data_IF_408741786112
#
_entry.id   IF_408741786112
#
_cell.length_a   1.000
_cell.length_b   1.000
_cell.length_c   1.000
_cell.angle_alpha   90.00
_cell.angle_beta   90.00
_cell.angle_gamma   90.00
#
_symmetry.space_group_name_H-M   'P 1'
#
loop_
_entity.id
_entity.type
_entity.pdbx_description
1 polymer ?
#
# COMPACT_ATOMS: atom_id res chain seq x y z
N UNK A 1 -65.64 -22.64 -44.98
CA UNK A 1 -66.07 -23.73 -45.86
C UNK A 1 -65.40 -25.01 -44.56
N UNK A 2 -66.47 -25.80 -43.78
CA UNK A 2 -66.27 -26.84 -43.16
C UNK A 2 -65.62 -27.75 -41.98
N UNK A 3 -65.63 -27.38 -40.58
CA UNK A 3 -66.23 -28.38 -39.83
C UNK A 3 -65.61 -29.51 -40.09
N UNK A 4 -65.35 -29.54 -38.82
CA UNK A 4 -65.70 -30.77 -38.02
C UNK A 4 -65.14 -31.59 -36.34
N UNK A 5 -66.23 -31.26 -35.83
CA UNK A 5 -66.08 -32.17 -34.22
C UNK A 5 -65.52 -33.21 -33.93
N UNK A 6 -65.27 -33.59 -33.01
CA UNK A 6 -65.03 -35.41 -32.50
C UNK A 6 -64.14 -35.10 -31.63
N UNK A 7 -63.95 -35.99 -30.26
CA UNK A 7 -65.39 -36.09 -29.28
C UNK A 7 -64.91 -36.54 -27.36
N UNK A 8 -65.25 -36.19 -27.22
CA UNK A 8 -65.03 -36.35 -25.71
C UNK A 8 -65.25 -37.90 -25.97
N UNK A 9 -64.54 -38.13 -24.47
CA UNK A 9 -64.52 -39.65 -23.91
C UNK A 9 -63.14 -40.47 -23.26
N UNK A 10 -62.97 -40.03 -22.23
CA UNK A 10 -62.43 -41.36 -21.46
C UNK A 10 -61.77 -40.79 -20.21
N UNK A 11 -63.06 -40.34 -19.31
CA UNK A 11 -62.73 -40.04 -17.52
C UNK A 11 -63.17 -41.56 -17.16
N UNK A 12 -62.96 -41.80 -16.05
CA UNK A 12 -63.15 -43.09 -15.30
C UNK A 12 -62.07 -44.19 -15.76
N UNK A 13 -61.14 -44.77 -15.03
CA UNK A 13 -61.17 -45.97 -14.36
C UNK A 13 -59.78 -45.83 -13.99
N UNK A 14 -59.55 -45.66 -12.74
CA UNK A 14 -57.73 -45.96 -11.96
C UNK A 14 -58.07 -45.24 -10.49
N UNK A 15 -59.52 -45.23 -9.86
CA UNK A 15 -59.34 -45.31 -8.49
C UNK A 15 -59.35 -46.13 -8.13
N UNK A 16 -58.28 -47.00 -7.09
CA UNK A 16 -57.96 -48.05 -6.24
C UNK A 16 -56.86 -48.75 -6.41
N UNK A 17 -55.49 -48.43 -5.81
CA UNK A 17 -54.66 -49.43 -5.15
C UNK A 17 -53.69 -48.25 -4.68
N UNK A 18 -53.84 -47.30 -3.97
CA UNK A 18 -52.34 -46.72 -3.16
C UNK A 18 -52.96 -46.58 -2.07
N UNK A 19 -53.43 -47.63 -1.14
CA UNK A 19 -52.75 -47.71 0.18
C UNK A 19 -52.14 -48.43 0.58
N UNK A 20 -50.96 -48.16 1.54
CA UNK A 20 -50.09 -48.78 1.73
C UNK A 20 -48.60 -48.41 1.37
N UNK A 21 -47.56 -47.64 2.03
CA UNK A 21 -46.12 -47.81 2.48
C UNK A 21 -46.19 -45.91 3.13
N UNK A 22 -46.71 -46.28 4.09
CA UNK A 22 -46.40 -44.99 5.23
C UNK A 22 -45.50 -45.67 6.17
N UNK A 23 -44.20 -46.17 5.98
CA UNK A 23 -43.56 -46.51 6.71
C UNK A 23 -41.89 -45.64 6.81
N UNK A 24 -42.37 -44.41 7.85
CA UNK A 24 -41.32 -44.31 8.76
C UNK A 24 -39.60 -43.88 8.48
N UNK A 25 -39.54 -43.02 8.10
CA UNK A 25 -38.19 -42.43 8.08
C UNK A 25 -37.48 -41.68 8.39
N UNK A 26 -38.20 -41.19 9.77
CA UNK A 26 -37.45 -39.98 10.50
C UNK A 26 -36.01 -40.59 10.14
N UNK A 27 -35.34 -39.64 9.37
CA UNK A 27 -34.23 -39.22 9.16
C UNK A 27 -33.49 -37.51 9.93
N UNK A 28 -33.35 -38.27 11.35
CA UNK A 28 -32.60 -37.13 11.88
C UNK A 28 -31.60 -36.82 11.49
N UNK A 29 -31.79 -35.25 10.39
CA UNK A 29 -30.99 -34.36 9.99
C UNK A 29 -30.10 -33.82 11.67
N UNK A 30 -29.23 -34.59 11.64
CA UNK A 30 -28.12 -34.05 11.87
C UNK A 30 -27.50 -32.68 11.66
N UNK A 31 -27.71 -31.72 12.66
CA UNK A 31 -27.37 -30.20 12.06
C UNK A 31 -25.88 -30.22 11.74
N UNK A 32 -26.04 -29.99 10.42
CA UNK A 32 -24.47 -29.59 9.61
C UNK A 32 -24.15 -28.52 10.74
N UNK A 33 -22.86 -28.29 11.32
CA UNK A 33 -22.31 -27.52 12.12
C UNK A 33 -21.30 -26.81 11.49
N UNK A 34 -21.85 -26.31 9.95
CA UNK A 34 -21.33 -24.54 9.57
C UNK A 34 -20.13 -23.96 10.69
N UNK A 35 -19.32 -24.62 10.95
CA UNK A 35 -18.73 -23.64 11.36
C UNK A 35 -18.06 -22.65 10.22
N UNK A 36 -18.95 -21.74 10.55
CA UNK A 36 -18.53 -20.45 9.96
C UNK A 36 -17.50 -19.94 10.69
N UNK A 37 -16.05 -20.71 10.29
CA UNK A 37 -14.82 -19.95 10.15
C UNK A 37 -15.25 -18.37 10.12
N UNK A 38 -15.20 -17.69 11.35
CA UNK A 38 -15.81 -16.69 11.50
C UNK A 38 -14.34 -15.54 11.05
N UNK A 39 -14.12 -15.48 10.00
CA UNK A 39 -13.46 -14.82 9.66
C UNK A 39 -13.45 -13.43 10.13
N UNK A 40 -12.10 -13.18 11.01
CA UNK A 40 -12.32 -11.90 11.77
C UNK A 40 -12.01 -10.95 10.81
N UNK A 41 -12.88 -10.07 10.65
CA UNK A 41 -12.59 -8.68 9.90
C UNK A 41 -11.81 -7.92 10.37
N UNK A 42 -10.94 -7.93 11.40
CA UNK A 42 -9.60 -7.06 11.65
C UNK A 42 -8.77 -7.63 11.47
N UNK A 43 -8.55 -8.92 10.88
CA UNK A 43 -7.27 -9.46 10.28
C UNK A 43 -7.40 -8.38 8.99
N UNK A 44 -6.85 -7.14 9.59
CA UNK A 44 -7.12 -5.78 8.87
C UNK A 44 -5.56 -6.10 7.65
N UNK A 45 -5.30 -5.45 6.53
CA UNK A 45 -4.33 -5.74 5.88
C UNK A 45 -3.10 -5.26 6.51
N UNK A 46 -2.46 -6.08 6.63
CA UNK A 46 -1.24 -5.51 7.53
C UNK A 46 -0.10 -5.32 6.74
N UNK A 47 -0.21 -4.60 5.21
CA UNK A 47 1.22 -4.36 4.45
C UNK A 47 1.42 -3.00 4.76
N UNK A 48 2.74 -3.05 4.49
CA UNK A 48 3.35 -1.34 4.20
C UNK A 48 4.05 -1.40 2.88
N UNK A 49 3.31 -0.48 1.97
CA UNK A 49 3.42 -0.42 0.40
C UNK A 49 4.56 1.11 1.10
N UNK A 50 5.48 1.21 0.03
CA UNK A 50 6.89 2.01 -0.29
C UNK A 50 6.28 2.80 -1.41
N UNK A 51 6.47 3.81 -2.01
CA UNK A 51 6.31 4.35 -3.09
C UNK A 51 7.32 5.83 -3.28
N UNK A 52 8.45 5.36 -3.85
CA UNK A 52 9.58 6.29 -3.94
C UNK A 52 10.28 6.25 -4.89
N UNK A 53 11.45 7.07 -4.95
CA UNK A 53 12.18 7.15 -6.14
C UNK A 53 13.26 6.15 -6.42
N UNK A 54 14.75 6.63 -6.23
CA UNK A 54 16.25 5.51 -6.66
C UNK A 54 16.48 5.28 -5.32
N UNK A 55 16.08 6.31 -4.71
CA UNK A 55 16.89 5.81 -2.72
C UNK A 55 15.91 4.56 -2.29
N UNK A 56 14.74 4.67 -2.03
CA UNK A 56 14.04 3.50 -1.99
C UNK A 56 14.17 2.32 -2.86
N UNK A 57 14.26 3.06 -4.53
CA UNK A 57 14.61 1.14 -5.17
C UNK A 57 16.32 0.78 -5.11
N UNK A 58 16.60 1.20 -4.39
CA UNK A 58 18.27 0.98 -4.55
C UNK A 58 18.91 0.71 -5.25
N UNK A 59 19.04 1.65 -5.71
CA UNK A 59 19.66 2.08 -7.27
C UNK A 59 21.00 2.04 -6.90
N UNK A 60 22.17 1.47 -7.84
CA UNK A 60 23.11 1.30 -8.01
C UNK A 60 24.06 -0.04 -7.00
N UNK A 61 22.73 -0.13 -6.33
CA UNK A 61 22.98 -1.71 -5.45
C UNK A 61 22.34 -2.81 -5.49
N UNK A 62 22.67 -3.91 -5.32
CA UNK A 62 21.59 -5.37 -4.77
C UNK A 62 20.10 -4.93 -4.46
N UNK A 63 19.11 -5.14 -4.81
CA UNK A 63 17.53 -4.78 -4.29
C UNK A 63 17.50 -5.01 -2.95
N UNK A 64 17.84 -6.53 -2.53
CA UNK A 64 17.88 -6.94 -0.63
C UNK A 64 18.91 -6.31 0.13
N UNK A 65 19.74 -5.40 -0.38
CA UNK A 65 20.59 -4.40 0.37
C UNK A 65 20.19 -3.06 0.82
N UNK A 66 19.14 -2.98 0.12
CA UNK A 66 18.09 -1.40 0.35
C UNK A 66 17.58 -1.22 1.39
N UNK A 67 17.63 0.15 1.89
CA UNK A 67 17.13 0.27 3.46
C UNK A 67 15.40 -0.37 3.04
N UNK A 68 14.64 -0.35 1.96
CA UNK A 68 13.33 -0.77 2.52
C UNK A 68 12.97 -2.18 2.67
N UNK A 69 13.93 -3.14 1.54
CA UNK A 69 14.64 -4.32 1.60
C UNK A 69 14.49 -4.96 3.43
N UNK A 70 15.54 -3.80 3.31
CA UNK A 70 16.38 -4.71 5.06
C UNK A 70 14.85 -3.93 6.22
N UNK A 71 13.98 -2.99 5.94
CA UNK A 71 12.90 -2.69 6.50
C UNK A 71 12.12 -4.18 6.57
N UNK A 72 11.46 -4.59 5.60
CA UNK A 72 10.67 -5.32 5.30
C UNK A 72 11.33 -6.80 6.27
N UNK A 73 12.32 -7.26 6.08
CA UNK A 73 13.26 -7.93 7.19
C UNK A 73 13.06 -7.90 8.48
N UNK A 74 13.38 -6.62 8.89
CA UNK A 74 13.16 -6.49 10.30
C UNK A 74 11.56 -6.72 10.81
N UNK A 75 10.64 -5.86 9.35
CA UNK A 75 9.11 -6.38 9.84
C UNK A 75 9.09 -7.97 10.21
N UNK A 76 9.74 -8.99 9.32
CA UNK A 76 9.40 -10.29 9.14
C UNK A 76 9.46 -10.46 10.76
N UNK A 77 10.96 -10.27 11.10
CA UNK A 77 11.44 -10.83 12.34
C UNK A 77 10.63 -10.06 13.61
N UNK A 78 10.04 -8.99 13.33
CA UNK A 78 10.02 -8.49 14.78
C UNK A 78 8.63 -8.16 15.24
N UNK A 79 7.58 -8.10 13.80
CA UNK A 79 6.21 -8.15 13.62
C UNK A 79 5.98 -9.14 12.56
N UNK A 80 5.79 -10.63 12.72
CA UNK A 80 5.83 -11.46 11.33
C UNK A 80 4.20 -11.15 10.77
N UNK A 81 3.50 -10.74 11.03
CA UNK A 81 2.20 -10.74 11.00
C UNK A 81 1.99 -9.56 9.57
N UNK A 82 2.99 -8.41 9.42
CA UNK A 82 3.46 -7.25 8.64
C UNK A 82 3.92 -8.04 7.27
N UNK A 83 3.76 -7.07 6.06
CA UNK A 83 4.33 -7.17 4.72
C UNK A 83 4.89 -6.18 4.71
N UNK A 84 5.90 -6.05 3.57
CA UNK A 84 6.47 -4.79 2.88
C UNK A 84 6.22 -4.62 1.41
N UNK A 85 5.54 -4.00 0.82
CA UNK A 85 5.67 -4.22 -0.46
C UNK A 85 6.09 -2.75 -1.06
N UNK A 86 7.63 -3.06 -2.07
CA UNK A 86 8.43 -1.70 -2.58
C UNK A 86 8.08 -1.27 -4.21
N UNK A 87 7.31 -0.16 -4.22
CA UNK A 87 6.64 0.44 -5.47
C UNK A 87 7.51 1.54 -6.06
N UNK A 88 8.57 1.47 -5.76
CA UNK A 88 9.92 2.68 -5.85
C UNK A 88 9.94 2.21 -7.35
N UNK A 89 10.50 3.54 -7.96
CA UNK A 89 10.51 3.72 -9.23
C UNK A 89 11.79 4.63 -9.44
N UNK A 90 12.80 4.11 -9.83
CA UNK A 90 14.20 5.22 -10.08
C UNK A 90 13.78 6.50 -11.04
N UNK A 91 14.01 7.58 -10.72
CA UNK A 91 14.35 8.92 -11.22
C UNK A 91 12.02 9.48 -11.31
N UNK A 92 12.01 8.60 -10.81
CA UNK A 92 10.27 8.85 -10.31
C UNK A 92 9.90 10.71 -9.57
N UNK A 93 8.91 10.99 -10.25
CA UNK A 93 9.07 12.43 -9.45
C UNK A 93 7.30 12.47 -8.89
N UNK A 94 7.74 13.36 -7.81
CA UNK A 94 5.88 13.33 -7.52
C UNK A 94 4.71 13.37 -8.09
N UNK A 95 4.67 13.85 -9.76
CA UNK A 95 3.77 14.07 -10.39
C UNK A 95 3.95 12.32 -11.20
N UNK A 96 4.69 11.74 -11.45
CA UNK A 96 4.81 10.35 -11.61
C UNK A 96 4.28 9.21 -10.42
N UNK A 97 4.56 9.56 -9.11
CA UNK A 97 3.96 8.57 -8.29
C UNK A 97 2.34 9.00 -7.57
N UNK A 98 2.23 10.67 -7.70
CA UNK A 98 0.93 11.03 -7.88
C UNK A 98 -0.18 10.60 -9.18
N UNK A 99 0.60 9.90 -9.90
CA UNK A 99 -0.45 9.94 -11.65
C UNK A 99 -0.88 7.82 -10.97
N UNK A 100 -0.01 7.46 -10.50
CA UNK A 100 0.06 5.80 -9.89
C UNK A 100 -0.61 5.61 -8.91
N UNK A 101 -0.45 6.20 -8.28
CA UNK A 101 -0.77 6.14 -6.06
C UNK A 101 -2.26 5.37 -5.89
N UNK A 102 -3.60 5.75 -6.70
CA UNK A 102 -4.82 5.25 -6.56
C UNK A 102 -4.36 3.58 -6.91
N UNK A 103 -4.10 3.21 -8.23
CA UNK A 103 -3.77 2.24 -8.94
C UNK A 103 -3.01 1.37 -7.71
N UNK A 104 -2.04 1.68 -7.61
CA UNK A 104 -0.90 0.95 -6.33
C UNK A 104 -1.84 0.62 -5.04
N UNK A 105 -2.46 1.57 -4.77
CA UNK A 105 -3.49 1.59 -3.05
C UNK A 105 -4.59 1.33 -3.02
N UNK A 106 -5.54 0.79 -4.68
CA UNK A 106 -6.16 -0.49 -4.52
C UNK A 106 -5.29 -1.56 -4.92
N UNK A 107 -4.70 -1.57 -5.35
CA UNK A 107 -3.91 -3.11 -5.94
C UNK A 107 -3.08 -3.46 -4.25
N UNK A 108 -2.70 -3.32 -4.03
CA UNK A 108 -1.83 -3.46 -2.60
C UNK A 108 -2.67 -3.45 -1.42
N UNK A 109 -3.99 -2.30 -1.15
CA UNK A 109 -4.47 -2.53 0.18
C UNK A 109 -3.90 -2.01 1.04
N UNK A 110 -2.93 -1.23 1.61
CA UNK A 110 -2.10 -1.12 2.18
C UNK A 110 -2.91 -0.60 3.79
N UNK A 111 -2.23 -0.60 4.86
CA UNK A 111 -2.47 -0.44 5.84
C UNK A 111 -1.42 0.46 6.60
N UNK A 112 -0.91 0.97 6.20
CA UNK A 112 0.29 1.80 6.03
C UNK A 112 0.95 2.23 4.41
N UNK A 113 0.87 3.66 4.06
CA UNK A 113 1.89 3.78 2.72
C UNK A 113 3.33 4.81 3.19
N UNK A 114 4.00 4.54 2.90
CA UNK A 114 5.34 5.69 2.87
C UNK A 114 5.48 5.95 1.84
N UNK A 115 5.44 7.32 1.65
CA UNK A 115 5.91 7.96 0.35
C UNK A 115 7.06 8.59 0.45
N UNK A 116 8.26 8.33 -0.26
CA UNK A 116 9.40 9.12 -0.36
C UNK A 116 9.59 9.41 -1.69
N UNK A 117 9.36 10.70 -1.91
CA UNK A 117 9.13 10.86 -3.39
C UNK A 117 8.81 12.59 -3.36
N UNK A 118 10.41 13.63 -4.24
CA UNK A 118 10.26 14.82 -4.24
C UNK A 118 12.01 14.96 -4.60
N UNK A 119 12.91 14.45 -4.87
CA UNK A 119 14.07 14.62 -4.13
C UNK A 119 14.10 14.74 -5.92
N UNK A 120 13.55 14.27 -7.83
CA UNK A 120 14.00 14.57 -8.80
C UNK A 120 13.08 15.65 -8.82
N UNK A 121 11.85 16.12 -7.59
CA UNK A 121 11.95 17.33 -8.33
C UNK A 121 12.18 18.82 -8.01
N UNK A 122 12.86 18.32 -6.62
CA UNK A 122 13.55 19.43 -6.16
C UNK A 122 15.30 19.74 -7.07
N UNK A 123 15.65 18.44 -7.51
CA UNK A 123 16.76 18.24 -8.41
C UNK A 123 16.98 19.29 -9.98
N UNK A 124 15.72 18.97 -9.83
CA UNK A 124 15.48 19.55 -11.41
C UNK A 124 14.65 20.69 -11.24
N UNK A 125 14.79 20.97 -10.09
CA UNK A 125 14.12 22.78 -10.18
C UNK A 125 13.23 22.95 -10.00
N UNK A 126 11.77 21.99 -10.37
CA UNK A 126 10.64 21.73 -10.86
C UNK A 126 9.72 22.62 -9.80
N UNK A 127 8.25 23.58 -10.04
CA UNK A 127 7.76 23.96 -9.25
C UNK A 127 7.42 23.45 -7.45
N UNK A 128 7.55 24.06 -6.62
CA UNK A 128 7.55 23.67 -5.09
C UNK A 128 5.90 23.54 -4.82
N UNK A 129 5.25 24.34 -5.61
CA UNK A 129 3.47 24.18 -5.18
C UNK A 129 3.05 22.88 -6.08
N UNK A 130 3.89 22.60 -7.03
CA UNK A 130 3.32 21.42 -8.00
C UNK A 130 3.36 20.10 -6.70
N UNK A 131 5.09 20.13 -6.31
CA UNK A 131 5.68 18.59 -5.52
C UNK A 131 4.40 18.87 -4.48
N UNK A 132 4.04 20.24 -3.77
CA UNK A 132 3.03 19.97 -2.74
C UNK A 132 1.77 19.35 -2.68
N UNK A 133 1.17 19.75 -4.08
CA UNK A 133 -0.17 19.63 -4.77
C UNK A 133 -0.12 18.30 -4.73
N UNK A 134 0.95 17.40 -5.06
CA UNK A 134 1.08 15.96 -5.26
C UNK A 134 1.27 15.41 -4.30
N UNK A 135 2.17 15.66 -3.13
CA UNK A 135 2.19 15.16 -2.28
C UNK A 135 0.74 14.70 -1.27
N UNK A 136 0.12 16.04 -1.51
CA UNK A 136 -1.24 15.89 -0.83
C UNK A 136 -2.31 15.15 -1.50
N UNK A 137 -2.34 15.14 -2.81
CA UNK A 137 -2.91 14.09 -3.92
C UNK A 137 -2.53 12.63 -3.55
N UNK A 138 -1.47 12.26 -3.22
CA UNK A 138 -1.04 10.99 -2.63
C UNK A 138 -0.89 10.57 -1.18
N UNK A 139 -1.19 11.51 -0.68
CA UNK A 139 -1.54 11.14 1.07
C UNK A 139 -3.21 11.00 0.86
N UNK A 140 -3.64 12.19 0.48
CA UNK A 140 -5.24 11.67 0.50
C UNK A 140 -6.01 10.70 -0.37
N UNK A 141 -5.15 10.45 -1.08
CA UNK A 141 -5.23 8.69 -1.64
C UNK A 141 -5.05 7.61 -0.98
N UNK A 142 -4.21 7.64 -0.31
CA UNK A 142 -3.47 7.07 0.87
C UNK A 142 -4.65 6.77 2.10
N UNK A 143 -5.14 7.41 2.49
CA UNK A 143 -6.02 7.82 3.26
C UNK A 143 -7.29 7.17 3.30
N UNK A 144 -7.82 7.58 2.20
CA UNK A 144 -9.29 6.89 1.29
C UNK A 144 -9.48 5.91 1.59
N UNK A 145 -8.30 4.81 1.43
CA UNK A 145 -8.48 3.64 1.71
C UNK A 145 -8.36 3.18 3.16
N UNK A 146 -8.40 4.04 4.30
CA UNK A 146 -8.17 3.84 5.34
C UNK A 146 -6.51 3.63 6.01
N UNK A 147 -5.70 3.92 4.95
CA UNK A 147 -4.19 3.42 5.26
C UNK A 147 -3.73 4.88 6.31
N UNK A 148 -2.70 4.56 7.17
CA UNK A 148 -2.21 5.73 7.28
C UNK A 148 -0.96 5.70 6.54
N UNK A 149 -0.21 7.12 6.48
CA UNK A 149 0.63 7.73 5.99
C UNK A 149 2.03 7.96 6.46
N UNK A 150 3.09 7.93 6.09
CA UNK A 150 4.86 8.01 6.25
C UNK A 150 5.28 9.00 5.32
N UNK A 151 5.19 10.19 5.33
CA UNK A 151 5.86 11.48 4.67
C UNK A 151 7.19 11.23 4.80
N UNK A 152 8.23 10.96 3.73
CA UNK A 152 9.61 10.97 4.25
C UNK A 152 10.08 12.19 3.39
N UNK A 153 10.44 13.61 3.42
CA UNK A 153 11.31 14.23 3.06
C UNK A 153 12.70 14.27 2.64
N UNK A 154 13.31 15.03 2.26
CA UNK A 154 14.46 15.46 1.59
C UNK A 154 15.30 17.10 1.70
N UNK A 155 15.98 17.01 1.85
CA UNK A 155 17.03 18.05 1.83
C UNK A 155 17.98 18.32 -0.06
N UNK A 156 17.89 19.46 -0.61
CA UNK A 156 18.63 19.83 -1.65
C UNK A 156 20.39 20.46 -0.58
N UNK A 157 21.62 20.29 -1.98
CA UNK A 157 22.16 20.71 -1.51
C UNK A 157 22.03 22.55 -1.77
N UNK A 158 23.13 23.30 -0.96
CA UNK A 158 23.24 24.71 -0.95
C UNK A 158 23.31 25.52 -2.18
N UNK A 159 23.87 24.65 -3.16
CA UNK A 159 23.95 25.81 -4.41
C UNK A 159 22.24 25.57 -5.10
N UNK A 160 21.54 25.08 -4.60
CA UNK A 160 20.20 25.42 -5.33
C UNK A 160 19.15 26.91 -5.04
N UNK A 161 20.48 27.14 -3.89
CA UNK A 161 20.06 28.77 -3.23
C UNK A 161 19.07 28.87 -1.95
N UNK A 162 18.96 29.32 -0.60
CA UNK A 162 18.93 29.30 0.57
C UNK A 162 16.83 29.43 0.27
N UNK A 163 16.43 30.23 -0.34
CA UNK A 163 15.37 30.34 -0.14
C UNK A 163 14.36 29.26 -0.83
N UNK A 164 14.79 28.56 -1.91
CA UNK A 164 14.26 27.34 -2.78
C UNK A 164 14.50 26.04 -1.73
N UNK A 165 15.28 25.64 -1.18
CA UNK A 165 16.06 24.86 -0.48
C UNK A 165 15.27 24.84 0.91
N UNK A 166 14.89 25.81 1.68
CA UNK A 166 13.85 25.77 2.79
C UNK A 166 12.81 25.94 2.38
N UNK A 167 12.12 26.05 1.26
CA UNK A 167 11.10 26.17 0.78
C UNK A 167 10.57 24.73 0.26
N UNK A 168 11.45 24.05 0.04
CA UNK A 168 11.64 22.38 -0.26
C UNK A 168 11.53 21.72 0.69
N UNK A 169 12.36 22.19 1.78
CA UNK A 169 12.00 21.19 2.93
C UNK A 169 11.33 21.28 3.58
N UNK A 170 10.87 22.10 3.87
CA UNK A 170 9.28 22.74 4.77
C UNK A 170 7.90 22.08 4.12
N UNK A 171 8.31 21.58 2.31
CA UNK A 171 7.04 21.48 1.94
C UNK A 171 6.43 20.03 2.42
N UNK A 172 7.74 19.09 2.86
CA UNK A 172 6.79 18.00 2.99
C UNK A 172 6.71 17.55 4.44
N UNK A 173 7.06 17.89 5.76
CA UNK A 173 6.39 17.74 6.66
C UNK A 173 5.15 18.81 7.09
N UNK A 174 5.12 19.66 6.34
CA UNK A 174 4.09 20.51 6.10
C UNK A 174 3.02 20.41 5.87
N UNK A 175 3.00 19.13 4.72
CA UNK A 175 1.98 18.30 3.58
C UNK A 175 1.15 17.41 4.77
N UNK A 176 2.47 16.90 5.31
CA UNK A 176 2.04 16.14 6.37
C UNK A 176 1.33 16.24 7.42
N UNK A 177 1.64 17.18 7.97
CA UNK A 177 0.72 18.05 9.47
C UNK A 177 -0.35 18.41 9.12
N UNK A 178 -0.74 19.08 7.58
CA UNK A 178 -1.93 19.81 7.47
C UNK A 178 -2.74 18.54 7.04
N UNK A 179 -2.59 17.09 6.22
CA UNK A 179 -3.42 16.16 6.14
C UNK A 179 -3.19 15.31 7.54
N UNK A 180 -2.66 15.44 8.56
CA UNK A 180 -3.01 14.22 9.72
C UNK A 180 -2.03 13.14 9.71
N UNK A 181 -1.11 13.11 8.89
CA UNK A 181 0.08 12.28 8.59
C UNK A 181 0.96 12.65 9.13
N UNK A 182 1.64 11.21 9.35
CA UNK A 182 3.64 11.08 10.45
C UNK A 182 4.27 11.58 8.93
N UNK A 183 5.67 12.00 9.51
CA UNK A 183 6.94 12.95 8.83
C UNK A 183 8.03 12.68 9.51
N UNK A 184 8.99 12.15 8.36
CA UNK A 184 10.24 12.00 8.87
C UNK A 184 11.02 12.84 8.15
N UNK A 185 11.37 14.03 8.63
CA UNK A 185 12.15 15.47 7.58
C UNK A 185 13.35 15.16 6.90
N UNK A 186 13.89 14.26 7.16
CA UNK A 186 14.86 14.11 5.70
C UNK A 186 15.70 12.50 6.15
N UNK A 187 15.04 11.69 4.57
CA UNK A 187 15.58 10.35 4.83
C UNK A 187 16.97 10.20 5.13
N UNK A 188 18.09 10.88 4.39
CA UNK A 188 19.37 10.82 4.54
C UNK A 188 20.45 11.57 5.95
N UNK A 189 19.27 11.82 6.84
CA UNK A 189 19.84 12.65 8.18
C UNK A 189 21.65 11.73 8.19
N UNK A 190 21.04 10.65 8.64
CA UNK A 190 22.38 9.91 9.51
C UNK A 190 23.87 9.69 8.70
N UNK A 191 23.57 9.74 7.40
CA UNK A 191 24.68 9.68 6.47
C UNK A 191 25.12 10.92 5.92
N UNK A 192 24.24 12.36 6.12
CA UNK A 192 24.60 13.49 4.56
C UNK A 192 25.79 13.86 4.96
N UNK A 193 26.62 14.12 5.93
CA UNK A 193 27.82 14.07 6.29
C UNK A 193 29.54 13.42 5.84
N UNK A 194 28.98 12.59 5.52
CA UNK A 194 29.74 10.99 5.29
C UNK A 194 29.99 10.85 3.65
N UNK A 195 30.47 11.88 2.71
CA UNK A 195 30.89 11.22 1.63
C UNK A 195 31.07 9.85 1.11
N UNK A 196 31.58 9.16 1.75
CA UNK A 196 31.60 7.41 1.65
C UNK A 196 30.74 6.99 1.96
N UNK A 197 29.31 6.94 2.47
CA UNK A 197 28.58 6.43 2.71
C UNK A 197 27.68 6.99 1.40
N UNK A 198 28.23 7.24 0.16
CA UNK A 198 27.38 7.44 -1.23
C UNK A 198 28.36 7.20 -2.40
N UNK A 199 27.66 6.35 -3.32
CA UNK A 199 28.15 6.22 -4.62
C UNK A 199 29.05 7.40 -5.20
N UNK A 200 29.66 7.24 -6.32
CA UNK A 200 30.16 8.35 -7.28
C UNK A 200 30.11 9.18 -7.61
N UNK A 201 28.44 9.22 -7.98
CA UNK A 201 27.19 10.04 -8.22
C UNK A 201 27.17 11.44 -7.26
N UNK A 202 27.53 11.12 -5.48
CA UNK A 202 27.42 11.66 -4.35
C UNK A 202 26.10 12.01 -4.37
N UNK A 203 25.02 11.15 -5.08
CA UNK A 203 23.81 11.28 -4.89
C UNK A 203 23.05 9.94 -4.06
N UNK A 204 23.16 8.84 -4.35
CA UNK A 204 22.32 7.43 -4.21
C UNK A 204 23.62 6.84 -3.18
N UNK A 205 23.41 6.21 -1.87
CA UNK A 205 24.57 5.50 -1.02
C UNK A 205 24.57 4.31 -1.36
N UNK A 206 25.31 4.27 -1.07
CA UNK A 206 26.05 2.54 -0.52
C UNK A 206 25.56 1.29 0.27
N UNK A 207 25.65 0.42 -0.65
CA UNK A 207 25.13 -0.55 0.32
C UNK A 207 25.27 -0.88 1.91
N UNK A 208 26.24 -0.35 1.95
CA UNK A 208 27.19 -0.09 3.60
C UNK A 208 26.49 0.60 4.15
N UNK A 209 25.71 1.86 3.81
CA UNK A 209 25.34 2.78 4.51
C UNK A 209 23.05 2.49 4.80
N UNK A 210 22.86 1.73 3.91
CA UNK A 210 21.73 1.16 4.13
C UNK A 210 21.49 0.82 5.44
N UNK A 211 21.80 -0.03 6.11
CA UNK A 211 21.33 -0.35 7.40
C UNK A 211 20.91 0.86 8.42
N UNK A 212 21.99 2.10 8.20
CA UNK A 212 21.81 3.37 8.76
C UNK A 212 20.12 4.25 8.58
N UNK A 213 19.98 4.08 7.22
CA UNK A 213 18.87 4.31 7.02
C UNK A 213 17.33 3.42 7.07
N UNK A 214 17.41 2.27 7.74
CA UNK A 214 16.52 1.81 7.97
C UNK A 214 16.34 2.07 8.97
N UNK A 215 17.46 2.00 10.10
CA UNK A 215 17.18 2.71 11.43
C UNK A 215 17.06 3.51 11.75
N UNK A 216 17.08 4.61 10.80
CA UNK A 216 16.37 6.21 11.04
C UNK A 216 15.03 6.22 10.85
N UNK A 217 15.00 5.60 9.48
CA UNK A 217 13.08 5.20 9.20
C UNK A 217 12.14 4.40 10.47
N UNK A 218 12.64 3.61 10.82
CA UNK A 218 12.20 2.35 11.93
C UNK A 218 11.51 3.47 12.90
N UNK A 219 12.07 4.00 13.68
CA UNK A 219 11.38 4.77 14.96
C UNK A 219 10.07 5.46 14.41
N UNK A 220 9.78 6.55 13.37
CA UNK A 220 8.70 7.20 12.18
C UNK A 220 7.65 5.86 11.96
N UNK A 221 7.98 4.61 11.44
CA UNK A 221 7.28 3.85 10.86
C UNK A 221 6.54 2.98 11.88
N UNK A 222 7.52 2.72 13.19
CA UNK A 222 6.65 1.95 13.83
C UNK A 222 5.53 2.11 14.62
N UNK A 223 5.20 3.42 14.93
CA UNK A 223 4.04 3.44 15.58
C UNK A 223 2.67 3.49 14.84
N UNK A 224 2.74 3.56 13.65
CA UNK A 224 1.95 3.24 12.27
C UNK A 224 1.06 1.63 11.98
N UNK A 225 2.28 0.79 12.87
CA UNK A 225 1.58 -0.75 12.81
C UNK A 225 0.89 -1.24 13.66
N UNK A 226 0.54 -0.50 14.48
CA UNK A 226 -0.53 -0.90 15.86
C UNK A 226 -1.64 -0.78 15.03
#
# INVERSE_FOLDING_TARGET
MSMRYGGYRAVLQWALLLSLWLASGFALAQPVSTAQASANPQAGNRTVLVVGDSLSAAYGIAAHEGWVALTGQRLAARVPAWNLVNASISGETSAGGAARIVSEVVRVKPAVVVIELGANDGLRGLPLRDLRRNLARMVGASQSVGAKVLVIGMRLPPNYGQAYTDEFERGFCGIAQLLHASCLPFLLEPIARDRTAFQDDNLHPVASAQPALRDHVWPALLPLLD
#
